data_IF_727032433518
#
_entry.id   IF_727032433518
#
_cell.length_a   1.000
_cell.length_b   1.000
_cell.length_c   1.000
_cell.angle_alpha   90.00
_cell.angle_beta   90.00
_cell.angle_gamma   90.00
#
_symmetry.space_group_name_H-M   'P 1'
#
loop_
_entity.id
_entity.type
_entity.pdbx_description
1 polymer ?
#
# COMPACT_ATOMS: atom_id res chain seq x y z
N UNK A 1 18.14 28.32 4.19
CA UNK A 1 17.72 28.11 5.28
C UNK A 1 16.54 28.09 5.59
N UNK A 2 15.94 27.06 5.83
CA UNK A 2 14.14 26.91 5.62
C UNK A 2 13.96 27.68 7.02
N UNK A 3 12.56 27.93 7.39
CA UNK A 3 12.29 28.74 9.03
C UNK A 3 11.80 27.60 9.61
N UNK A 4 11.42 27.20 10.90
CA UNK A 4 10.93 26.41 11.69
C UNK A 4 9.60 25.79 10.98
N UNK A 5 8.75 26.56 10.50
CA UNK A 5 7.23 26.18 9.75
C UNK A 5 7.75 25.71 8.48
N UNK A 6 8.68 25.96 7.87
CA UNK A 6 8.86 25.57 6.62
C UNK A 6 9.27 24.16 6.61
N UNK A 7 10.51 24.04 7.78
CA UNK A 7 11.19 22.75 8.19
C UNK A 7 9.91 21.63 8.43
N UNK A 8 8.74 21.77 9.60
CA UNK A 8 7.74 21.38 9.81
C UNK A 8 6.81 20.97 8.42
N UNK A 9 6.50 22.01 7.47
CA UNK A 9 5.96 21.71 6.68
C UNK A 9 6.55 20.49 5.38
N UNK A 10 7.78 20.27 5.29
CA UNK A 10 8.44 19.43 4.69
C UNK A 10 8.79 18.39 5.11
N UNK A 11 8.65 18.32 6.45
CA UNK A 11 8.46 16.76 7.23
C UNK A 11 7.11 16.09 7.00
N UNK A 12 6.06 17.23 7.17
CA UNK A 12 4.88 16.34 6.97
C UNK A 12 4.74 15.88 5.56
N UNK A 13 5.13 16.81 4.38
CA UNK A 13 5.22 15.91 2.82
C UNK A 13 5.97 14.84 2.64
N UNK A 14 6.98 14.92 3.87
CA UNK A 14 7.93 13.58 3.19
C UNK A 14 7.05 12.20 4.24
N UNK A 15 6.45 12.62 5.01
CA UNK A 15 5.55 11.38 6.06
C UNK A 15 4.32 10.97 5.49
N UNK A 16 4.23 11.32 4.23
CA UNK A 16 2.85 11.40 2.67
C UNK A 16 1.77 12.06 3.32
N UNK A 17 1.73 13.17 4.10
CA UNK A 17 0.57 14.03 4.39
C UNK A 17 0.51 14.83 2.91
N UNK A 18 -1.00 15.22 2.56
CA UNK A 18 -1.25 16.55 1.59
C UNK A 18 -0.57 17.36 2.06
N UNK A 19 -0.58 18.14 0.98
CA UNK A 19 -0.04 19.31 0.82
C UNK A 19 -0.69 19.98 1.69
N UNK A 20 -2.21 20.38 1.88
CA UNK A 20 -3.07 20.62 2.63
C UNK A 20 -3.38 20.31 4.12
N UNK A 21 -2.92 19.15 4.31
CA UNK A 21 -2.54 18.47 5.75
C UNK A 21 -1.46 19.47 6.59
N UNK A 22 -0.31 19.02 5.79
CA UNK A 22 1.11 19.52 5.96
C UNK A 22 1.07 21.42 6.11
N UNK A 23 0.75 22.13 5.78
CA UNK A 23 0.55 23.51 5.87
C UNK A 23 -0.16 23.84 7.30
N UNK A 24 -1.51 23.00 7.34
CA UNK A 24 -2.31 22.97 8.37
C UNK A 24 -1.44 22.64 9.82
N UNK A 25 -0.85 21.44 9.87
CA UNK A 25 -0.34 21.05 10.84
C UNK A 25 1.41 21.75 11.06
N UNK A 26 2.06 22.19 9.87
CA UNK A 26 2.87 23.00 10.18
C UNK A 26 2.85 24.92 10.91
N UNK A 27 1.72 24.86 11.43
CA UNK A 27 1.14 26.02 12.13
C UNK A 27 0.70 27.11 11.31
N UNK A 28 0.57 27.04 10.09
CA UNK A 28 0.30 27.80 9.03
C UNK A 28 -1.43 27.87 9.27
N UNK A 29 -1.59 29.64 8.78
CA UNK A 29 -3.72 29.72 9.23
C UNK A 29 -4.13 29.32 8.48
N UNK A 30 -5.10 28.78 9.22
CA UNK A 30 -6.58 27.69 8.37
C UNK A 30 -7.96 27.93 8.24
N UNK A 31 -7.69 29.47 8.60
CA UNK A 31 -9.07 30.61 8.75
C UNK A 31 -9.46 30.56 7.17
N UNK A 32 -8.45 30.24 6.60
CA UNK A 32 -9.16 31.01 5.01
C UNK A 32 -9.90 30.23 4.31
N UNK A 33 -10.61 30.16 2.96
CA UNK A 33 -11.14 29.27 2.42
C UNK A 33 -10.00 28.34 2.00
N UNK A 34 -11.16 26.98 2.14
CA UNK A 34 -9.66 26.01 1.23
C UNK A 34 -9.17 25.86 -0.22
N UNK A 35 -9.43 26.98 -1.06
CA UNK A 35 -8.80 26.84 -2.19
C UNK A 35 -7.76 27.96 -2.26
N UNK A 36 -7.92 28.46 -1.31
CA UNK A 36 -6.64 29.25 -0.92
C UNK A 36 -5.74 28.92 -0.05
N UNK A 37 -6.15 27.88 0.69
CA UNK A 37 -4.88 27.56 1.40
C UNK A 37 -4.11 26.23 0.71
N UNK A 38 -4.88 25.84 -0.61
CA UNK A 38 -4.02 24.88 -1.40
C UNK A 38 -3.54 25.57 -2.32
N UNK A 39 -3.87 26.68 -3.03
CA UNK A 39 -3.25 27.72 -3.96
C UNK A 39 -1.75 27.69 -2.74
N UNK A 40 -1.41 28.50 -1.91
CA UNK A 40 -0.41 29.13 -1.31
C UNK A 40 0.36 27.26 -0.70
N UNK A 41 -0.27 26.39 -0.46
CA UNK A 41 0.54 25.08 0.00
C UNK A 41 1.30 24.52 -1.33
N UNK A 42 0.21 24.79 -2.50
CA UNK A 42 1.15 24.43 -3.73
C UNK A 42 2.01 25.10 -3.88
N UNK A 43 2.19 26.42 -4.06
CA UNK A 43 3.31 27.53 -4.35
C UNK A 43 4.48 26.99 -3.28
N UNK A 44 4.62 26.95 -1.84
CA UNK A 44 5.13 26.42 -0.88
C UNK A 44 6.00 25.01 -1.31
N UNK A 45 4.94 24.43 -1.71
CA UNK A 45 5.56 22.79 -1.95
C UNK A 45 6.70 22.88 -2.95
N UNK A 46 6.22 23.97 -4.23
CA UNK A 46 7.08 24.16 -5.37
C UNK A 46 8.06 24.72 -5.13
N UNK A 47 8.52 25.90 -4.03
CA UNK A 47 9.62 26.11 -3.96
C UNK A 47 10.47 25.90 -3.79
N UNK A 48 12.32 26.46 -4.20
CA UNK A 48 13.31 25.40 -4.88
C UNK A 48 13.49 24.85 -3.01
N UNK A 49 13.48 26.20 -2.42
CA UNK A 49 14.03 25.33 -0.87
C UNK A 49 13.37 23.95 -0.28
N UNK A 50 11.89 23.87 -0.25
CA UNK A 50 11.14 22.76 0.03
C UNK A 50 11.46 22.02 -0.88
N UNK A 51 11.70 21.72 -2.18
CA UNK A 51 11.98 21.04 -2.89
C UNK A 51 13.50 20.26 -2.85
N UNK A 52 14.36 20.97 -2.54
CA UNK A 52 15.78 20.32 -1.86
C UNK A 52 16.18 19.77 -0.77
N UNK A 53 15.47 20.32 0.52
CA UNK A 53 15.08 19.70 1.40
C UNK A 53 14.30 18.33 1.40
N UNK A 54 13.26 17.96 0.92
CA UNK A 54 12.52 16.83 0.60
C UNK A 54 13.59 15.57 -0.28
N UNK A 55 14.31 16.22 -1.07
CA UNK A 55 15.73 15.74 -1.70
C UNK A 55 16.33 14.61 -0.48
N UNK A 56 17.29 15.57 0.27
CA UNK A 56 17.66 15.43 1.38
C UNK A 56 17.26 14.36 1.96
N UNK A 57 15.87 14.38 2.90
CA UNK A 57 15.23 13.19 3.09
C UNK A 57 15.16 12.42 2.54
N UNK A 58 14.60 12.28 1.50
CA UNK A 58 14.84 11.02 0.74
C UNK A 58 15.79 10.11 0.23
N UNK A 59 17.36 11.13 0.02
CA UNK A 59 18.24 10.76 0.30
C UNK A 59 18.85 10.43 1.50
N UNK A 60 18.87 10.38 2.25
CA UNK A 60 19.03 10.23 3.76
C UNK A 60 18.18 8.78 4.14
N UNK A 61 16.88 8.45 3.34
CA UNK A 61 16.25 7.46 3.70
C UNK A 61 16.22 6.47 3.05
N UNK A 62 17.42 6.50 1.67
CA UNK A 62 17.63 5.82 0.64
C UNK A 62 19.12 4.97 1.30
N UNK A 63 18.82 4.45 2.48
CA UNK A 63 19.28 3.24 2.86
C UNK A 63 19.18 2.18 1.73
N UNK A 64 20.52 1.28 1.25
CA UNK A 64 20.73 0.22 0.40
C UNK A 64 19.92 -0.84 0.56
N UNK A 65 19.56 -0.92 2.30
CA UNK A 65 19.54 -2.30 2.87
C UNK A 65 17.56 -2.14 2.83
N UNK A 66 16.89 -1.39 2.50
CA UNK A 66 15.39 -0.90 2.14
C UNK A 66 15.06 -1.43 0.68
N UNK A 67 14.67 -2.14 0.21
CA UNK A 67 13.91 -2.16 -1.25
C UNK A 67 12.85 -1.17 -1.44
N UNK A 68 13.21 -0.18 -2.64
CA UNK A 68 12.10 0.94 -3.23
C UNK A 68 11.13 0.04 -3.55
N UNK A 69 10.09 1.01 -3.44
CA UNK A 69 8.54 0.97 -4.09
C UNK A 69 8.75 0.13 -5.57
N UNK A 70 9.65 1.17 -6.28
CA UNK A 70 9.56 0.45 -7.91
C UNK A 70 10.36 -1.20 -7.88
N UNK A 71 11.38 -0.83 -7.04
CA UNK A 71 12.23 -2.17 -7.15
C UNK A 71 11.37 -3.34 -6.44
N UNK A 72 10.80 -3.23 -5.38
CA UNK A 72 9.36 -4.51 -5.17
C UNK A 72 8.34 -4.83 -5.88
N UNK A 73 8.08 -3.62 -6.72
CA UNK A 73 7.09 -3.72 -8.12
C UNK A 73 7.88 -4.91 -9.01
N UNK A 74 8.98 -4.57 -9.35
CA UNK A 74 10.02 -5.45 -10.25
C UNK A 74 10.36 -6.22 -10.21
N UNK A 75 10.54 -7.07 -8.67
CA UNK A 75 10.91 -8.34 -8.13
C UNK A 75 9.39 -9.38 -8.06
N UNK A 76 8.57 -8.55 -7.54
CA UNK A 76 7.18 -9.32 -7.87
C UNK A 76 6.87 -9.29 -9.45
N UNK A 77 7.07 -8.93 -10.09
CA UNK A 77 6.51 -8.91 -11.62
C UNK A 77 7.39 -9.84 -12.60
N UNK A 78 8.61 -9.76 -12.25
CA UNK A 78 9.22 -11.03 -12.37
C UNK A 78 9.00 -12.14 -11.71
N UNK A 79 8.60 -12.58 -10.36
CA UNK A 79 7.87 -13.82 -9.86
C UNK A 79 6.91 -14.45 -10.66
N UNK A 80 5.84 -13.19 -10.96
CA UNK A 80 4.53 -13.24 -11.25
C UNK A 80 4.61 -14.10 -13.21
N UNK A 81 5.58 -13.77 -13.76
CA UNK A 81 5.57 -13.60 -15.14
C UNK A 81 6.51 -15.00 -15.05
N UNK A 82 7.43 -15.43 -13.98
CA UNK A 82 8.37 -16.20 -14.43
C UNK A 82 7.40 -18.07 -14.85
N UNK A 83 8.02 -18.85 -15.98
CA UNK A 83 7.02 -20.01 -16.47
C UNK A 83 8.03 -20.81 -16.58
N UNK A 84 8.13 -22.34 -16.04
CA UNK A 84 8.79 -23.21 -16.14
C UNK A 84 9.54 -23.52 -17.81
N UNK A 85 8.95 -23.21 -18.57
CA UNK A 85 9.28 -23.26 -19.99
C UNK A 85 10.52 -22.56 -20.50
N UNK A 86 10.07 -20.78 -19.58
CA UNK A 86 11.52 -19.99 -20.04
C UNK A 86 12.83 -20.48 -19.58
N UNK A 87 12.80 -21.78 -18.95
CA UNK A 87 14.33 -22.24 -18.67
C UNK A 87 14.34 -23.73 -19.19
N UNK A 88 13.43 -24.04 -20.36
CA UNK A 88 13.80 -25.38 -20.97
C UNK A 88 14.03 -25.32 -22.04
N UNK A 89 15.16 -25.82 -22.83
CA UNK A 89 15.52 -26.39 -24.18
C UNK A 89 15.60 -27.22 -24.49
N UNK A 90 15.51 -27.26 -26.30
CA UNK A 90 15.65 -28.56 -26.66
C UNK A 90 16.64 -29.08 -27.50
N UNK A 91 17.55 -30.23 -26.50
CA UNK A 91 18.52 -30.70 -27.25
C UNK A 91 18.24 -31.63 -27.75
N UNK A 92 19.44 -31.92 -28.61
CA UNK A 92 19.62 -33.39 -29.93
C UNK A 92 19.48 -34.58 -29.02
N UNK A 93 19.10 -34.49 -27.57
CA UNK A 93 19.25 -36.04 -26.14
C UNK A 93 18.03 -35.33 -25.44
N UNK A 94 17.42 -34.47 -25.83
CA UNK A 94 16.13 -34.27 -25.47
C UNK A 94 15.75 -32.94 -24.56
N UNK A 95 15.53 -32.61 -23.52
CA UNK A 95 15.13 -31.35 -22.86
C UNK A 95 15.81 -31.37 -22.01
N UNK A 96 16.13 -29.95 -21.54
CA UNK A 96 17.76 -29.94 -20.77
C UNK A 96 16.95 -28.47 -20.00
N UNK A 97 17.53 -28.05 -18.55
CA UNK A 97 17.44 -27.00 -18.13
C UNK A 97 18.35 -26.29 -18.42
N UNK A 98 18.21 -24.60 -19.15
CA UNK A 98 19.12 -23.74 -19.03
C UNK A 98 18.53 -22.53 -18.27
N UNK A 99 19.91 -22.15 -17.44
CA UNK A 99 19.65 -21.43 -16.23
C UNK A 99 21.06 -20.73 -16.22
N UNK A 100 20.81 -19.66 -16.62
CA UNK A 100 21.67 -18.75 -16.91
C UNK A 100 21.91 -17.55 -16.46
N UNK A 101 23.05 -16.67 -16.37
CA UNK A 101 22.60 -15.05 -16.30
C UNK A 101 21.56 -14.76 -17.75
N UNK A 102 21.50 -14.86 -18.43
CA UNK A 102 20.50 -14.57 -19.73
C UNK A 102 19.59 -14.90 -19.67
N UNK A 103 19.58 -16.11 -18.58
CA UNK A 103 17.98 -16.61 -18.48
C UNK A 103 16.70 -15.63 -18.39
N UNK A 104 15.11 -15.40 -18.65
CA UNK A 104 14.78 -14.23 -18.42
C UNK A 104 13.85 -14.38 -16.55
N UNK A 105 13.41 -13.82 -16.13
CA UNK A 105 13.18 -13.77 -14.90
C UNK A 105 13.78 -15.13 -13.40
N UNK A 106 15.05 -15.19 -13.64
CA UNK A 106 15.84 -16.13 -13.04
C UNK A 106 15.19 -15.70 -10.99
N UNK A 107 15.13 -14.56 -10.52
CA UNK A 107 14.35 -14.19 -9.71
C UNK A 107 13.21 -15.12 -9.27
N UNK A 108 12.33 -15.45 -10.29
CA UNK A 108 11.61 -16.41 -10.02
C UNK A 108 11.88 -17.79 -9.48
N UNK A 109 12.76 -18.19 -9.90
CA UNK A 109 13.29 -19.41 -9.01
C UNK A 109 13.33 -19.67 -8.17
N UNK A 110 12.92 -20.23 -7.18
CA UNK A 110 12.92 -20.85 -5.60
C UNK A 110 13.73 -21.88 -5.34
N UNK A 111 14.26 -23.02 -6.07
CA UNK A 111 15.11 -24.25 -5.94
C UNK A 111 15.60 -24.77 -6.84
N UNK A 112 16.72 -25.38 -7.08
CA UNK A 112 17.11 -26.33 -7.85
C UNK A 112 17.87 -27.46 -7.36
N UNK A 113 17.02 -28.33 -7.86
CA UNK A 113 17.76 -29.95 -7.31
C UNK A 113 18.57 -30.72 -8.46
N UNK A 114 19.59 -30.83 -8.54
CA UNK A 114 20.58 -32.19 -9.89
C UNK A 114 20.54 -32.90 -8.90
N UNK A 115 19.68 -34.56 -9.19
CA UNK A 115 20.32 -35.44 -9.08
C UNK A 115 20.90 -36.47 -9.99
N UNK A 116 22.16 -37.12 -9.96
CA UNK A 116 22.59 -38.29 -10.87
C UNK A 116 22.18 -39.67 -10.61
N UNK A 117 21.53 -39.98 -11.76
CA UNK A 117 20.70 -41.53 -11.38
C UNK A 117 21.85 -42.36 -12.19
N UNK A 118 22.04 -43.84 -12.07
CA UNK A 118 23.12 -44.25 -12.87
C UNK A 118 22.29 -45.16 -13.08
N UNK A 119 22.55 -46.15 -14.26
CA UNK A 119 21.73 -47.57 -14.21
C UNK A 119 22.13 -48.37 -13.96
N UNK A 120 21.10 -49.66 -13.89
CA UNK A 120 21.65 -50.58 -13.17
C UNK A 120 22.78 -51.61 -13.39
N UNK A 121 23.13 -51.02 -14.93
CA UNK A 121 24.65 -51.90 -15.33
C UNK A 121 26.06 -50.80 -14.89
N UNK A 122 25.82 -49.47 -14.25
CA UNK A 122 27.05 -48.56 -14.12
C UNK A 122 27.15 -47.86 -15.37
N UNK A 123 26.89 -48.17 -16.48
CA UNK A 123 27.61 -47.45 -17.75
C UNK A 123 26.70 -46.23 -18.09
N UNK A 124 25.66 -45.71 -17.77
CA UNK A 124 24.94 -44.66 -18.09
C UNK A 124 24.85 -43.70 -16.54
N UNK A 125 24.81 -42.64 -16.97
CA UNK A 125 24.27 -42.01 -15.70
C UNK A 125 23.12 -40.48 -16.58
N UNK A 126 22.05 -41.00 -15.64
CA UNK A 126 20.48 -39.72 -16.16
C UNK A 126 21.14 -38.35 -14.54
N UNK A 127 21.01 -37.47 -15.54
CA UNK A 127 21.01 -36.22 -15.16
C UNK A 127 19.67 -35.61 -14.59
N UNK A 128 18.98 -35.83 -13.26
CA UNK A 128 17.55 -35.38 -13.36
C UNK A 128 17.72 -34.05 -12.55
N UNK A 129 17.38 -32.98 -13.56
CA UNK A 129 17.42 -31.74 -12.69
C UNK A 129 15.99 -30.99 -13.03
N UNK A 130 15.40 -30.91 -11.30
CA UNK A 130 14.48 -30.25 -10.52
C UNK A 130 14.21 -28.78 -10.49
N UNK A 131 13.18 -27.71 -11.17
CA UNK A 131 13.61 -26.21 -10.93
C UNK A 131 11.73 -26.49 -10.10
N UNK A 132 11.77 -25.73 -8.99
CA UNK A 132 10.45 -25.21 -8.34
C UNK A 132 10.95 -23.56 -8.41
N UNK A 133 9.67 -23.08 -9.20
CA UNK A 133 9.13 -21.61 -8.93
C UNK A 133 8.59 -20.95 -7.95
N UNK A 134 8.90 -19.92 -7.83
CA UNK A 134 7.52 -18.72 -6.74
C UNK A 134 6.29 -19.31 -7.26
N UNK A 135 4.99 -19.01 -6.11
CA UNK A 135 3.90 -19.17 -6.24
C UNK A 135 3.46 -17.92 -7.42
N UNK A 136 2.99 -17.71 -8.57
CA UNK A 136 2.76 -16.69 -9.00
C UNK A 136 1.50 -15.79 -8.97
N UNK A 137 0.67 -16.79 -8.24
CA UNK A 137 -0.57 -16.24 -7.76
C UNK A 137 -0.53 -15.36 -6.83
N UNK A 138 0.68 -15.97 -5.50
CA UNK A 138 0.89 -14.80 -4.26
C UNK A 138 1.37 -13.67 -5.00
N UNK A 139 2.35 -13.54 -5.75
CA UNK A 139 3.05 -12.45 -6.15
C UNK A 139 1.61 -11.68 -7.27
N UNK A 140 1.40 -12.06 -7.58
CA UNK A 140 -0.28 -10.87 -8.32
C UNK A 140 -0.89 -10.33 -7.27
N UNK A 141 -1.10 -11.22 -6.08
CA UNK A 141 -2.29 -10.94 -5.03
C UNK A 141 -1.24 -9.55 -4.15
N UNK A 142 0.09 -10.09 -4.06
CA UNK A 142 0.80 -8.93 -3.69
C UNK A 142 0.75 -7.55 -4.30
N UNK A 143 0.93 -7.74 -5.42
CA UNK A 143 1.29 -6.78 -6.67
C UNK A 143 -0.36 -5.40 -6.62
N UNK A 144 -1.58 -6.58 -6.34
CA UNK A 144 -2.77 -5.75 -6.62
C UNK A 144 -3.00 -5.27 -5.07
N UNK A 145 -2.84 -5.43 -4.27
CA UNK A 145 -2.41 -4.80 -3.14
C UNK A 145 -1.64 -3.66 -2.72
N UNK A 146 -0.59 -3.62 -3.52
CA UNK A 146 0.44 -2.33 -3.49
C UNK A 146 -0.30 -1.38 -4.19
N UNK A 147 -0.71 -1.86 -5.95
CA UNK A 147 -1.75 -0.95 -6.85
C UNK A 147 -3.15 -0.94 -5.97
N UNK A 148 -3.81 -1.12 -4.37
CA UNK A 148 -5.03 -0.58 -3.91
C UNK A 148 -6.29 -1.14 -4.82
N UNK A 149 -6.09 -2.35 -5.99
CA UNK A 149 -6.86 -2.60 -6.66
C UNK A 149 -8.26 -3.28 -5.69
N UNK A 150 -7.49 -3.56 -4.65
CA UNK A 150 -8.95 -4.43 -3.70
C UNK A 150 -9.48 -3.03 -3.12
N UNK A 151 -10.45 -2.54 -3.01
CA UNK A 151 -11.14 -1.77 -2.18
C UNK A 151 -11.32 -2.60 -0.90
N UNK A 152 -10.68 -2.15 0.35
CA UNK A 152 -10.92 -2.26 1.30
C UNK A 152 -12.44 -2.02 1.74
N UNK A 153 -13.37 -3.59 1.58
CA UNK A 153 -14.71 -2.59 2.28
C UNK A 153 -14.97 -1.81 2.57
N UNK A 154 -15.68 -0.75 2.53
CA UNK A 154 -16.22 0.35 3.45
C UNK A 154 -16.32 -0.16 4.93
N UNK A 155 -14.93 0.62 5.75
CA UNK A 155 -15.35 0.85 7.19
C UNK A 155 -16.57 1.19 7.53
N UNK A 156 -17.49 0.06 8.05
CA UNK A 156 -18.79 0.34 9.04
C UNK A 156 -18.99 0.94 9.76
N UNK A 157 -18.90 2.03 9.49
CA UNK A 157 -18.68 3.28 10.46
C UNK A 157 -19.78 3.36 11.50
N UNK A 158 -19.94 2.97 12.17
CA UNK A 158 -20.68 2.77 13.64
C UNK A 158 -20.63 4.33 14.41
N UNK A 159 -21.32 5.15 13.96
CA UNK A 159 -21.28 5.98 14.69
C UNK A 159 -22.22 6.16 15.97
N UNK A 160 -21.62 5.96 17.12
CA UNK A 160 -22.38 5.70 18.17
C UNK A 160 -22.09 7.18 19.21
N UNK A 161 -22.50 8.40 18.36
CA UNK A 161 -22.98 9.21 19.09
C UNK A 161 -23.96 9.40 19.97
N UNK A 162 -23.31 9.90 21.09
CA UNK A 162 -24.21 10.31 22.49
C UNK A 162 -24.62 11.94 22.36
N UNK A 163 -25.51 12.21 21.72
CA UNK A 163 -25.69 13.81 22.10
C UNK A 163 -26.34 13.68 23.63
N UNK A 164 -25.89 14.68 24.61
CA UNK A 164 -26.55 15.19 25.78
C UNK A 164 -27.35 16.35 25.44
N UNK A 165 -28.68 16.31 25.70
CA UNK A 165 -29.03 17.79 25.85
C UNK A 165 -29.45 18.17 26.90
N UNK A 166 -28.34 19.02 27.73
CA UNK A 166 -28.64 20.03 28.76
C UNK A 166 -29.50 20.74 29.01
N UNK A 167 -30.99 20.67 28.93
CA UNK A 167 -32.11 21.65 29.09
C UNK A 167 -32.25 22.16 30.58
N UNK A 168 -32.11 23.59 30.58
CA UNK A 168 -32.27 24.74 31.88
C UNK A 168 -33.63 24.87 32.32
N UNK A 169 -34.45 24.91 31.05
CA UNK A 169 -35.91 25.38 31.31
C UNK A 169 -36.68 24.50 31.45
N UNK A 170 -37.69 23.98 33.08
CA UNK A 170 -38.92 23.31 33.40
C UNK A 170 -40.10 23.43 31.92
N UNK A 171 -40.03 24.10 31.37
CA UNK A 171 -41.43 24.52 30.78
C UNK A 171 -41.01 23.83 29.42
N UNK A 172 -39.83 23.67 28.82
CA UNK A 172 -39.23 23.28 27.88
C UNK A 172 -39.03 21.71 28.14
N UNK A 173 -38.43 21.08 29.14
CA UNK A 173 -38.83 19.64 29.23
C UNK A 173 -40.07 19.25 29.60
N UNK A 174 -41.23 19.77 30.05
CA UNK A 174 -42.36 19.11 29.75
C UNK A 174 -42.75 18.78 28.23
N UNK A 175 -42.36 19.70 27.44
CA UNK A 175 -42.73 20.13 25.64
C UNK A 175 -42.18 19.21 24.92
N UNK A 176 -40.97 18.74 25.67
CA UNK A 176 -39.73 17.40 25.03
C UNK A 176 -40.24 16.21 25.22
N UNK A 177 -40.69 15.82 26.59
CA UNK A 177 -41.31 14.50 26.83
C UNK A 177 -42.73 14.09 26.43
N UNK A 178 -43.06 15.00 26.90
CA UNK A 178 -44.64 14.52 25.58
C UNK A 178 -44.56 14.48 23.77
N UNK A 179 -43.45 15.22 23.33
CA UNK A 179 -43.25 14.83 22.18
C UNK A 179 -42.43 13.11 22.12
N UNK A 180 -42.10 13.23 23.19
CA UNK A 180 -40.68 11.66 22.84
C UNK A 180 -41.57 10.81 22.92
N UNK A 181 -42.61 10.60 24.11
CA UNK A 181 -43.45 9.49 24.12
C UNK A 181 -44.53 9.36 23.30
N UNK A 182 -45.34 10.70 22.45
CA UNK A 182 -45.78 10.24 21.44
C UNK A 182 -44.76 9.48 19.79
N UNK A 183 -43.83 9.79 20.21
CA UNK A 183 -42.93 9.00 19.25
C UNK A 183 -42.75 7.37 19.85
N UNK A 184 -42.90 6.90 20.64
CA UNK A 184 -42.20 5.66 21.19
C UNK A 184 -43.87 4.88 20.84
N UNK A 185 -45.08 5.27 20.92
CA UNK A 185 -46.34 4.97 20.73
C UNK A 185 -46.43 4.88 19.38
N UNK A 186 -45.83 5.19 18.07
CA UNK A 186 -45.62 5.76 17.13
C UNK A 186 -44.72 4.19 16.35
N UNK A 187 -43.57 4.07 17.02
CA UNK A 187 -42.69 3.05 17.15
C UNK A 187 -43.16 1.58 17.52
N UNK A 188 -43.93 1.82 18.24
CA UNK A 188 -44.79 0.53 18.93
C UNK A 188 -46.05 0.20 17.91
N UNK A 189 -46.58 0.85 17.30
CA UNK A 189 -47.99 0.96 16.24
C UNK A 189 -47.01 0.52 14.95
N UNK A 190 -46.17 0.76 14.79
CA UNK A 190 -45.42 0.09 13.10
C UNK A 190 -44.72 -1.25 13.70
N UNK A 191 -44.31 -1.52 14.79
CA UNK A 191 -43.81 -3.06 14.57
C UNK A 191 -45.00 -3.96 15.39
N UNK A 192 -46.37 -3.87 15.02
CA UNK A 192 -47.28 -4.83 15.34
C UNK A 192 -48.26 -5.48 14.05
#
# INVERSE_FOLDING_TARGET
>A
MLTSKQEKFALNLFKGLTQRESWIQAGYSDRYVVAWIDSHACRLANSGKIKSRLQELRSAVAKDDVASFEERQRILTELARGNLLDYQEQGADGGYLNIGKESPNTRAISEITTTTRYDSDGAGSTLISKVKLHSPTQAIDLLNKMDKVYSDGNPIVNDNRVINFIVSDTRRIEGIARRLDGIKELEDAIEG
#
